data_IF_735008581879
#
_entry.id   IF_735008581879
#
_cell.length_a   1.000
_cell.length_b   1.000
_cell.length_c   1.000
_cell.angle_alpha   90.00
_cell.angle_beta   90.00
_cell.angle_gamma   90.00
#
_symmetry.space_group_name_H-M   'P 1'
#
loop_
_entity.id
_entity.type
_entity.pdbx_description
1 polymer ?
#
# COMPACT_ATOMS: atom_id res chain seq x y z
N UNK A 1 -22.27 21.44 26.19
CA UNK A 1 -21.08 21.70 26.10
C UNK A 1 -20.04 20.64 26.13
N UNK A 2 -19.56 20.67 24.92
CA UNK A 2 -17.96 19.86 24.34
C UNK A 2 -16.83 20.50 24.33
N UNK A 3 -16.27 20.15 25.24
CA UNK A 3 -14.76 20.69 25.42
C UNK A 3 -14.13 20.96 24.08
N UNK A 4 -13.06 21.83 23.98
CA UNK A 4 -12.17 22.25 23.67
C UNK A 4 -10.95 21.75 23.75
N UNK A 5 -11.21 20.11 23.53
CA UNK A 5 -9.60 19.41 23.41
C UNK A 5 -9.34 19.41 21.88
N UNK A 6 -8.10 20.36 21.50
CA UNK A 6 -7.51 20.59 20.62
C UNK A 6 -7.37 19.06 19.87
N UNK A 7 -7.04 18.71 18.89
CA UNK A 7 -6.81 17.34 18.32
C UNK A 7 -5.46 17.27 18.63
N UNK A 8 -4.82 16.32 19.05
CA UNK A 8 -3.68 15.39 19.29
C UNK A 8 -2.35 15.82 18.01
N UNK A 9 -1.30 16.28 18.32
CA UNK A 9 -0.48 16.94 17.69
C UNK A 9 -0.20 15.72 16.59
N UNK A 10 -0.35 14.65 16.63
CA UNK A 10 -0.28 13.64 15.31
C UNK A 10 -1.67 13.24 14.25
N UNK A 11 -2.72 14.24 14.61
CA UNK A 11 -3.73 14.38 13.67
C UNK A 11 -3.45 15.18 12.76
N UNK A 12 -2.44 16.32 13.01
CA UNK A 12 -1.58 17.36 12.34
C UNK A 12 -0.98 16.67 10.74
N UNK A 13 -1.74 16.58 9.67
CA UNK A 13 -0.95 16.07 8.86
C UNK A 13 -0.05 16.76 8.60
N UNK A 14 1.81 15.61 8.39
CA UNK A 14 3.15 16.32 8.62
C UNK A 14 3.04 17.29 7.90
N UNK A 15 3.71 18.97 8.28
CA UNK A 15 3.41 20.16 7.78
C UNK A 15 4.22 20.32 6.42
N UNK A 16 5.02 18.96 5.77
CA UNK A 16 5.52 18.93 4.63
C UNK A 16 6.06 17.92 3.90
N UNK A 17 4.78 17.48 3.26
CA UNK A 17 5.40 15.95 2.24
C UNK A 17 6.25 16.75 1.19
N UNK A 18 7.78 16.31 1.35
CA UNK A 18 8.60 16.90 0.57
C UNK A 18 8.29 16.35 -0.96
N UNK A 19 8.28 17.33 -1.79
CA UNK A 19 7.51 16.63 -3.41
C UNK A 19 8.80 16.68 -3.63
N UNK A 20 9.09 15.33 -4.96
CA UNK A 20 10.38 15.98 -5.77
C UNK A 20 10.27 17.21 -7.14
N UNK A 21 11.23 17.73 -7.13
CA UNK A 21 11.79 19.18 -7.94
C UNK A 21 10.85 18.72 -9.44
N UNK A 22 10.88 17.40 -10.12
CA UNK A 22 10.06 16.61 -10.81
C UNK A 22 8.58 17.36 -11.06
N UNK A 23 8.04 17.26 -10.01
CA UNK A 23 6.36 17.38 -9.61
C UNK A 23 5.86 15.94 -9.75
N UNK A 24 6.49 14.72 -9.82
CA UNK A 24 6.09 13.66 -10.00
C UNK A 24 5.49 13.07 -8.36
N UNK A 25 4.74 12.17 -8.25
CA UNK A 25 4.60 11.65 -7.12
C UNK A 25 5.59 10.47 -6.65
N UNK A 26 6.00 11.04 -5.50
CA UNK A 26 7.24 10.51 -4.81
C UNK A 26 6.92 8.99 -4.85
N UNK A 27 5.81 7.87 -4.80
CA UNK A 27 5.75 6.62 -5.45
C UNK A 27 4.75 6.19 -6.31
N UNK A 28 5.88 6.20 -7.42
CA UNK A 28 5.01 5.42 -8.81
C UNK A 28 4.20 4.37 -8.71
N UNK A 29 4.96 3.26 -8.13
CA UNK A 29 3.58 2.15 -7.58
C UNK A 29 3.82 1.33 -6.23
N UNK A 30 2.95 1.21 -6.29
CA UNK A 30 2.45 0.35 -4.42
C UNK A 30 2.18 -1.03 -4.50
N UNK A 31 2.80 -1.71 -4.19
CA UNK A 31 2.12 -3.32 -3.98
C UNK A 31 1.37 -3.46 -3.03
N UNK A 32 0.53 -3.91 -1.86
CA UNK A 32 0.17 -4.07 -1.31
C UNK A 32 -0.04 -5.17 -0.91
N UNK A 33 0.49 -6.18 0.24
CA UNK A 33 0.24 -7.53 -0.12
C UNK A 33 -0.58 -7.80 1.52
N UNK A 34 -2.19 -8.05 0.59
CA UNK A 34 -3.15 -8.12 2.21
C UNK A 34 -4.29 -7.03 2.29
N UNK A 35 -4.74 -6.43 1.18
CA UNK A 35 -5.85 -5.63 0.93
C UNK A 35 -7.22 -5.79 1.83
N UNK A 36 -6.43 -6.10 2.78
CA UNK A 36 -7.95 -5.54 4.43
C UNK A 36 -7.92 -4.91 4.60
N UNK A 37 -8.82 -4.41 5.82
CA UNK A 37 -8.74 -3.37 6.90
C UNK A 37 -7.76 -2.50 6.73
N UNK A 38 -6.70 -3.16 7.58
CA UNK A 38 -5.60 -2.03 7.53
C UNK A 38 -5.05 -1.69 5.88
N UNK A 39 -4.28 -2.64 5.13
CA UNK A 39 -3.56 -2.47 3.82
C UNK A 39 -4.34 -1.42 2.79
N UNK A 40 -5.65 -1.86 3.30
CA UNK A 40 -7.17 -0.85 2.05
C UNK A 40 -7.03 0.30 2.88
N UNK A 41 -6.86 0.51 4.30
CA UNK A 41 -6.94 2.18 4.97
C UNK A 41 -5.62 2.83 4.06
N UNK A 42 -4.30 2.28 4.73
CA UNK A 42 -3.51 2.57 3.97
C UNK A 42 -2.96 2.72 2.43
N UNK A 43 -3.60 2.31 2.05
CA UNK A 43 -3.69 2.83 0.09
C UNK A 43 -4.37 3.91 -0.01
N UNK A 44 -5.91 3.86 1.00
CA UNK A 44 -6.48 4.87 0.70
C UNK A 44 -6.30 6.13 1.39
N UNK A 45 -5.41 6.62 2.16
CA UNK A 45 -4.53 7.50 3.18
C UNK A 45 -3.74 7.86 1.43
N UNK A 46 -2.66 7.32 1.44
CA UNK A 46 -1.57 7.70 0.62
C UNK A 46 -2.43 7.81 -0.85
N UNK A 47 -3.50 7.26 -1.25
CA UNK A 47 -3.96 8.24 -2.92
C UNK A 47 -4.78 9.41 -1.86
N UNK A 48 -5.37 9.24 -1.04
CA UNK A 48 -5.82 10.72 -0.62
C UNK A 48 -4.64 11.73 -0.40
N UNK A 49 -3.41 11.24 -0.01
CA UNK A 49 -2.42 12.40 0.37
C UNK A 49 -1.42 12.69 -1.08
N UNK A 50 -2.13 12.04 -2.51
CA UNK A 50 -1.92 12.31 -3.42
C UNK A 50 0.17 11.95 -3.54
N UNK A 51 0.33 10.68 -3.19
CA UNK A 51 1.57 10.70 -3.26
C UNK A 51 1.80 8.96 -3.56
N UNK A 52 0.98 9.00 -4.29
CA UNK A 52 1.39 7.14 -5.05
C UNK A 52 0.13 7.36 -6.14
N UNK A 53 0.98 6.85 -7.22
CA UNK A 53 0.53 6.84 -8.92
C UNK A 53 -0.31 5.52 -9.10
N UNK A 54 -0.16 4.56 -8.81
CA UNK A 54 -1.04 3.01 -9.04
C UNK A 54 -0.37 2.54 -7.56
N UNK A 55 -1.78 1.97 -7.10
CA UNK A 55 -1.52 0.69 -6.34
C UNK A 55 -2.15 -0.77 -6.96
N UNK A 56 -1.35 -1.30 -6.81
CA UNK A 56 -1.82 -2.96 -7.34
C UNK A 56 -1.99 -3.57 -5.34
N UNK A 57 -2.81 -4.18 -5.80
CA UNK A 57 -3.84 -4.95 -4.52
C UNK A 57 -3.43 -6.72 -4.56
N UNK A 58 -2.83 -7.68 -3.60
CA UNK A 58 -2.46 -8.89 -3.69
C UNK A 58 -3.61 -9.25 -2.82
N UNK A 59 -4.56 -10.18 -2.87
CA UNK A 59 -5.48 -10.60 -1.74
C UNK A 59 -5.95 -12.73 -2.37
N UNK A 60 -6.17 -12.71 -1.00
CA UNK A 60 -6.67 -14.58 -1.03
C UNK A 60 -8.18 -14.70 -1.69
N UNK A 61 -8.81 -13.57 -1.40
CA UNK A 61 -10.30 -13.61 -2.31
C UNK A 61 -11.21 -12.63 -2.81
N UNK A 62 -11.54 -12.46 -3.93
CA UNK A 62 -12.13 -11.91 -4.87
C UNK A 62 -12.60 -10.65 -4.07
N UNK A 63 -13.89 -11.25 -3.57
CA UNK A 63 -14.57 -10.21 -2.79
C UNK A 63 -13.86 -9.08 -2.20
N UNK A 64 -12.77 -9.21 -1.54
CA UNK A 64 -12.15 -7.95 -1.01
C UNK A 64 -11.45 -7.45 -1.88
N UNK A 65 -10.84 -7.82 -3.12
CA UNK A 65 -9.85 -7.45 -4.34
C UNK A 65 -11.23 -6.35 -4.59
N UNK A 66 -12.47 -7.01 -5.24
CA UNK A 66 -13.55 -6.11 -5.73
C UNK A 66 -13.63 -5.28 -5.02
N UNK A 67 -13.99 -5.23 -3.75
CA UNK A 67 -14.28 -4.22 -2.87
C UNK A 67 -13.57 -2.97 -2.36
N UNK A 68 -12.27 -3.25 -2.79
CA UNK A 68 -10.70 -2.40 -2.23
C UNK A 68 -10.87 -1.71 -3.85
N UNK A 69 -11.01 -2.12 -5.07
CA UNK A 69 -11.57 -1.56 -6.85
C UNK A 69 -12.46 -1.24 -6.28
N UNK A 70 -13.87 -1.19 -5.77
CA UNK A 70 -15.05 -0.62 -5.93
C UNK A 70 -14.91 0.69 -4.72
N UNK A 71 -14.28 0.45 -3.88
CA UNK A 71 -13.70 1.85 -2.67
C UNK A 71 -12.62 3.01 -3.08
N UNK A 72 -12.12 2.47 -4.60
CA UNK A 72 -10.68 3.08 -4.85
C UNK A 72 -9.56 3.24 -4.09
N UNK A 73 -9.90 1.85 -3.17
CA UNK A 73 -8.35 1.64 -2.46
C UNK A 73 -7.34 1.03 -3.16
N UNK A 74 -7.50 0.38 -4.26
CA UNK A 74 -6.38 -0.08 -5.59
C UNK A 74 -7.08 0.29 -6.79
N UNK A 75 -6.42 0.54 -7.41
CA UNK A 75 -6.10 0.22 -8.98
C UNK A 75 -6.30 -0.79 -10.11
N UNK A 76 -5.65 -1.71 -9.19
CA UNK A 76 -5.84 -3.77 -9.88
C UNK A 76 -5.71 -3.97 -8.39
N UNK A 77 -6.01 -5.38 -8.75
CA UNK A 77 -6.82 -6.27 -7.98
C UNK A 77 -5.82 -7.56 -8.26
N UNK A 78 -5.18 -8.58 -7.66
CA UNK A 78 -4.20 -9.98 -7.95
C UNK A 78 -4.73 -10.73 -7.21
N UNK A 79 -4.94 -12.14 -7.52
CA UNK A 79 -5.07 -13.19 -6.56
C UNK A 79 -3.83 -13.68 -5.91
N UNK A 80 -3.90 -13.84 -4.70
CA UNK A 80 -2.56 -14.78 -4.43
C UNK A 80 -1.70 -15.86 -4.76
N UNK A 81 -2.53 -16.95 -5.33
CA UNK A 81 -2.63 -17.50 -6.41
C UNK A 81 -1.50 -17.71 -7.72
N UNK A 82 -2.25 -16.94 -7.93
CA UNK A 82 -1.60 -15.95 -9.50
C UNK A 82 -0.47 -15.67 -9.41
N UNK A 83 0.47 -15.73 -10.57
CA UNK A 83 1.65 -15.01 -10.47
C UNK A 83 1.90 -13.74 -10.31
N UNK A 84 1.70 -13.37 -8.52
CA UNK A 84 1.65 -11.51 -8.38
C UNK A 84 3.04 -11.31 -8.19
N UNK A 85 4.19 -12.41 -7.58
CA UNK A 85 5.48 -11.71 -7.64
C UNK A 85 6.05 -10.92 -8.93
N UNK A 86 5.16 -11.41 -10.48
CA UNK A 86 5.72 -10.24 -11.26
C UNK A 86 5.13 -8.26 -11.10
N UNK A 87 4.32 -8.44 -10.09
CA UNK A 87 3.77 -7.25 -9.76
C UNK A 87 4.63 -6.30 -8.81
N UNK A 88 5.90 -6.91 -8.38
CA UNK A 88 6.85 -5.92 -7.51
C UNK A 88 8.13 -5.85 -7.73
N UNK A 89 8.16 -6.21 -9.77
CA UNK A 89 8.87 -5.82 -10.61
C UNK A 89 9.93 -4.72 -10.66
N UNK A 90 9.10 -4.10 -10.29
CA UNK A 90 9.02 -2.58 -10.89
C UNK A 90 8.32 -1.87 -9.98
N UNK A 91 8.08 -2.18 -8.46
CA UNK A 91 7.16 -1.33 -7.12
C UNK A 91 8.29 -0.77 -6.71
N UNK A 92 7.75 0.59 -6.87
CA UNK A 92 8.86 1.66 -5.30
C UNK A 92 8.65 1.67 -4.06
N UNK A 93 7.50 1.06 -3.84
CA UNK A 93 7.22 0.07 -2.50
C UNK A 93 6.63 -1.09 -2.57
N UNK A 94 6.56 -1.53 -1.66
CA UNK A 94 5.56 -2.91 -0.87
C UNK A 94 5.19 -2.98 0.63
N UNK A 95 3.86 -3.27 0.64
CA UNK A 95 3.40 -2.78 1.96
C UNK A 95 3.18 -4.20 2.54
N UNK A 96 3.61 -4.96 3.13
CA UNK A 96 2.77 -5.76 3.83
C UNK A 96 2.05 -5.60 5.30
N UNK A 97 0.80 -6.13 4.77
CA UNK A 97 -0.34 -5.85 5.71
C UNK A 97 -0.76 -7.30 6.00
N UNK A 98 -0.84 -8.36 5.39
CA UNK A 98 -1.22 -9.66 6.12
C UNK A 98 -0.81 -10.28 7.22
N UNK A 99 -1.11 -10.98 8.22
CA UNK A 99 -1.24 -11.53 9.64
C UNK A 99 0.49 -12.10 9.72
N UNK A 100 1.50 -11.11 10.18
CA UNK A 100 3.00 -11.85 10.50
C UNK A 100 2.98 -13.17 10.18
N UNK A 101 2.28 -14.31 10.58
CA UNK A 101 2.56 -15.93 10.56
C UNK A 101 2.79 -16.08 9.05
N UNK A 102 2.23 -15.13 8.31
CA UNK A 102 2.89 -15.40 6.41
C UNK A 102 3.87 -14.55 6.25
N UNK A 103 4.33 -14.04 6.73
CA UNK A 103 6.05 -13.30 6.27
C UNK A 103 6.50 -14.13 5.68
N UNK A 104 6.98 -15.14 6.48
CA UNK A 104 7.73 -15.96 6.09
C UNK A 104 7.81 -16.66 4.46
N UNK A 105 6.70 -17.20 4.07
CA UNK A 105 6.21 -17.53 2.70
C UNK A 105 6.30 -16.40 1.81
N UNK A 106 5.92 -15.05 1.91
CA UNK A 106 5.65 -13.87 1.31
C UNK A 106 7.26 -13.82 0.81
N UNK A 107 7.91 -13.23 2.20
CA UNK A 107 9.07 -13.08 1.55
C UNK A 107 10.46 -13.78 0.68
N UNK A 108 10.10 -15.34 1.16
CA UNK A 108 10.21 -16.18 0.22
C UNK A 108 10.14 -15.65 -0.91
N UNK A 109 9.13 -15.96 -1.33
CA UNK A 109 8.48 -15.43 -2.73
C UNK A 109 8.90 -13.98 -3.06
N UNK A 110 8.99 -13.02 -2.63
CA UNK A 110 9.67 -11.82 -2.90
C UNK A 110 11.03 -11.97 -3.46
N UNK A 111 11.57 -13.49 -3.30
CA UNK A 111 13.24 -13.28 -3.12
C UNK A 111 13.89 -13.10 -4.37
N UNK A 112 13.95 -12.62 -5.05
CA UNK A 112 14.80 -12.38 -6.79
C UNK A 112 13.29 -11.44 -7.43
N UNK A 113 12.52 -11.46 -7.19
CA UNK A 113 11.66 -10.97 -7.37
C UNK A 113 11.39 -9.00 -7.66
N UNK A 114 12.17 -8.56 -6.56
CA UNK A 114 12.12 -6.88 -6.23
C UNK A 114 12.87 -6.34 -7.07
N UNK A 115 12.37 -5.18 -7.43
CA UNK A 115 13.37 -3.85 -8.10
C UNK A 115 14.67 -4.05 -6.98
N UNK A 116 15.71 -3.19 -7.36
CA UNK A 116 16.23 -2.95 -6.78
C UNK A 116 16.82 -1.73 -6.13
N UNK A 117 15.55 -0.78 -6.12
CA UNK A 117 15.17 0.42 -5.37
C UNK A 117 14.12 0.24 -4.36
N UNK A 118 13.35 -1.36 -4.51
CA UNK A 118 12.09 -1.05 -3.80
C UNK A 118 12.33 -1.39 -2.54
N UNK A 119 11.29 -1.16 -1.98
CA UNK A 119 11.51 -0.41 -0.56
C UNK A 119 10.25 -1.80 -0.02
N UNK A 120 10.46 -2.33 1.20
CA UNK A 120 9.88 -3.43 1.41
C UNK A 120 9.16 -3.06 3.37
N UNK A 121 8.19 -2.85 3.85
CA UNK A 121 7.76 -2.30 5.20
C UNK A 121 6.09 -3.15 5.42
N UNK A 122 6.01 -3.27 6.74
CA UNK A 122 4.98 -4.05 7.19
C UNK A 122 3.79 -2.92 8.12
N UNK A 123 3.09 -3.52 8.59
CA UNK A 123 1.80 -2.94 9.47
C UNK A 123 1.75 -3.62 10.70
#
# INVERSE_FOLDING_TARGET
>A
MRSERGLPPWRDPPSVIHRPASGALPIGKLVVVGVGLIGGSCALALKRAQVVTTIVGIGRGHANLDEALRLGAIDRGVAIDENWAEQVRDADLVLLATPVAQYGAILKTLRGALGHATIVTDT
#
